data_IF_829489953030
#
_entry.id   IF_829489953030
#
_cell.length_a   1.000
_cell.length_b   1.000
_cell.length_c   1.000
_cell.angle_alpha   90.00
_cell.angle_beta   90.00
_cell.angle_gamma   90.00
#
_symmetry.space_group_name_H-M   'P 1'
#
loop_
_entity.id
_entity.type
_entity.pdbx_description
1 polymer ?
#
# COMPACT_ATOMS: atom_id res chain seq x y z
N UNK A 1 -26.05 12.71 -12.77
CA UNK A 1 -25.13 11.94 -11.54
C UNK A 1 -24.33 12.87 -11.37
N UNK A 2 -23.74 14.10 -11.67
CA UNK A 2 -22.83 15.06 -11.97
C UNK A 2 -23.51 16.38 -11.36
N UNK A 3 -22.45 16.95 -10.55
CA UNK A 3 -23.29 18.07 -10.05
C UNK A 3 -23.73 19.50 -11.57
N UNK A 4 -24.76 19.89 -11.49
CA UNK A 4 -25.18 20.66 -12.21
C UNK A 4 -24.45 21.65 -12.32
N UNK A 5 -23.99 22.07 -13.44
CA UNK A 5 -22.85 23.42 -14.32
C UNK A 5 -21.60 23.51 -13.69
N UNK A 6 -21.30 21.97 -13.74
CA UNK A 6 -19.75 22.02 -13.82
C UNK A 6 -19.04 22.02 -15.09
N UNK A 7 -19.81 22.10 -16.37
CA UNK A 7 -18.64 22.26 -17.47
C UNK A 7 -18.47 20.74 -18.43
N UNK A 8 -17.65 20.91 -19.17
CA UNK A 8 -16.77 19.70 -19.49
C UNK A 8 -15.62 19.13 -18.31
N UNK A 9 -15.93 18.00 -18.21
CA UNK A 9 -14.71 16.56 -17.24
C UNK A 9 -13.50 17.34 -17.16
N UNK A 10 -12.65 17.09 -18.36
CA UNK A 10 -11.47 17.46 -18.58
C UNK A 10 -10.93 18.91 -17.89
N UNK A 11 -11.41 19.81 -18.60
CA UNK A 11 -10.87 21.04 -17.99
C UNK A 11 -11.45 21.40 -16.83
N UNK A 12 -12.53 20.79 -16.33
CA UNK A 12 -12.77 20.74 -14.40
C UNK A 12 -11.41 20.25 -13.65
N UNK A 13 -11.39 18.84 -14.47
CA UNK A 13 -10.08 18.51 -13.21
C UNK A 13 -8.47 19.30 -13.31
N UNK A 14 -8.17 19.68 -14.60
CA UNK A 14 -6.97 20.46 -14.93
C UNK A 14 -6.89 21.34 -14.17
N UNK A 15 -8.03 22.01 -14.00
CA UNK A 15 -8.38 23.67 -13.30
C UNK A 15 -7.87 23.47 -11.84
N UNK A 16 -8.89 22.45 -11.38
CA UNK A 16 -8.65 21.63 -10.13
C UNK A 16 -7.02 21.34 -9.37
N UNK A 17 -6.46 20.54 -10.53
CA UNK A 17 -4.80 20.39 -10.57
C UNK A 17 -4.11 21.40 -10.19
N UNK A 18 -4.46 22.72 -10.80
CA UNK A 18 -3.51 23.71 -11.14
C UNK A 18 -3.69 24.48 -9.96
N UNK A 19 -4.63 24.60 -9.21
CA UNK A 19 -5.23 25.48 -8.09
C UNK A 19 -5.10 24.84 -6.84
N UNK A 20 -4.32 24.09 -6.48
CA UNK A 20 -3.60 23.04 -5.21
C UNK A 20 -2.98 24.54 -4.05
N UNK A 21 -3.37 24.81 -2.96
CA UNK A 21 -2.89 26.04 -2.21
C UNK A 21 -3.23 25.25 -1.30
N UNK A 22 -2.65 25.20 -0.30
CA UNK A 22 -2.18 24.68 1.36
C UNK A 22 -2.69 25.61 2.21
N UNK A 23 -2.66 26.92 1.73
CA UNK A 23 -2.84 28.04 2.31
C UNK A 23 -3.68 28.79 2.73
N UNK A 24 -4.65 28.48 1.33
CA UNK A 24 -6.10 29.22 1.42
C UNK A 24 -7.11 27.65 1.16
N UNK A 25 -6.55 26.70 1.63
CA UNK A 25 -7.13 25.62 1.77
C UNK A 25 -7.90 25.06 0.46
N UNK A 26 -7.28 25.27 -1.05
CA UNK A 26 -8.08 24.67 -1.98
C UNK A 26 -7.24 22.99 -2.19
N UNK A 27 -7.43 21.99 -1.91
CA UNK A 27 -6.77 21.18 -1.64
C UNK A 27 -7.93 20.24 -2.58
N UNK A 28 -9.16 20.39 -3.33
CA UNK A 28 -9.41 19.66 -4.34
C UNK A 28 -8.89 18.92 -5.35
N UNK A 29 -8.06 19.33 -5.88
CA UNK A 29 -7.22 19.14 -6.98
C UNK A 29 -6.03 18.20 -6.01
N UNK A 30 -5.69 17.85 -4.85
CA UNK A 30 -4.67 16.90 -4.40
C UNK A 30 -6.09 15.70 -3.73
N UNK A 31 -7.22 15.98 -3.30
CA UNK A 31 -7.94 15.06 -3.05
C UNK A 31 -8.17 14.19 -4.36
N UNK A 32 -8.45 15.07 -5.81
CA UNK A 32 -9.11 13.74 -6.64
C UNK A 32 -7.94 13.28 -6.73
N UNK A 33 -6.51 13.54 -6.96
CA UNK A 33 -4.93 12.62 -7.05
C UNK A 33 -5.20 11.85 -6.28
N UNK A 34 -5.08 11.52 -4.74
CA UNK A 34 -5.41 10.57 -4.04
C UNK A 34 -6.10 9.64 -4.40
N UNK A 35 -7.35 9.82 -4.93
CA UNK A 35 -8.78 9.45 -4.95
C UNK A 35 -8.53 7.91 -6.44
N UNK A 36 -7.48 8.99 -7.19
CA UNK A 36 -7.12 8.50 -8.80
C UNK A 36 -6.14 7.35 -8.29
N UNK A 37 -5.08 7.86 -7.41
CA UNK A 37 -3.96 6.67 -7.24
C UNK A 37 -4.49 5.78 -5.84
N UNK A 38 -5.63 5.43 -5.53
CA UNK A 38 -6.21 4.75 -4.44
C UNK A 38 -6.37 3.88 -5.33
N UNK A 39 -7.50 4.07 -6.39
CA UNK A 39 -8.16 3.42 -7.43
C UNK A 39 -6.90 2.42 -8.26
N UNK A 40 -5.89 2.89 -8.54
CA UNK A 40 -4.72 2.19 -9.27
C UNK A 40 -3.82 1.55 -8.28
N UNK A 41 -4.19 1.62 -7.02
CA UNK A 41 -3.22 1.03 -6.21
C UNK A 41 -4.36 -0.39 -5.35
N UNK A 42 -5.60 -0.06 -5.78
CA UNK A 42 -6.54 -1.11 -5.70
C UNK A 42 -6.48 -2.19 -7.07
N UNK A 43 -6.29 -1.75 -8.05
CA UNK A 43 -6.13 -2.67 -9.12
C UNK A 43 -4.83 -3.54 -8.96
N UNK A 44 -3.87 -2.87 -9.02
CA UNK A 44 -2.68 -3.21 -8.40
C UNK A 44 -2.30 -4.65 -7.20
N UNK A 45 -2.93 -4.33 -6.53
CA UNK A 45 -3.29 -5.28 -5.45
C UNK A 45 -3.91 -6.32 -5.70
N UNK A 46 -5.29 -5.97 -6.16
CA UNK A 46 -6.21 -7.16 -7.01
C UNK A 46 -5.28 -7.96 -8.09
N UNK A 47 -4.77 -7.40 -9.15
CA UNK A 47 -3.79 -7.76 -9.89
C UNK A 47 -2.70 -8.82 -9.12
N UNK A 48 -2.08 -8.57 -8.28
CA UNK A 48 -1.21 -9.20 -7.76
C UNK A 48 -1.56 -10.50 -6.71
N UNK A 49 -2.82 -10.26 -6.03
CA UNK A 49 -3.68 -11.14 -5.11
C UNK A 49 -4.47 -12.35 -6.35
N UNK A 50 -4.36 -12.00 -7.33
CA UNK A 50 -4.96 -13.24 -8.67
C UNK A 50 -3.64 -13.61 -8.64
N UNK A 51 -2.66 -13.17 -8.78
CA UNK A 51 -1.33 -13.69 -9.01
C UNK A 51 -1.18 -14.94 -8.35
N UNK A 52 -1.04 -14.36 -7.12
CA UNK A 52 -0.90 -15.52 -6.29
C UNK A 52 -1.68 -16.65 -5.68
N UNK A 53 -2.81 -16.62 -6.46
CA UNK A 53 -3.66 -17.47 -6.16
C UNK A 53 -3.54 -18.34 -7.45
N UNK A 54 -3.02 -17.17 -9.02
CA UNK A 54 -2.69 -18.52 -10.13
C UNK A 54 -1.92 -19.03 -9.49
N UNK A 55 -0.83 -18.66 -8.82
CA UNK A 55 0.44 -19.34 -8.71
C UNK A 55 0.20 -21.20 -8.13
N UNK A 56 -0.32 -20.84 -6.86
CA UNK A 56 -0.77 -22.27 -6.29
C UNK A 56 -2.06 -21.88 -4.96
N UNK A 57 -3.48 -22.51 -6.12
CA UNK A 57 -4.85 -21.83 -6.05
C UNK A 57 -4.89 -22.89 -4.62
N UNK A 58 -4.39 -24.16 -4.17
CA UNK A 58 -4.58 -25.15 -3.49
C UNK A 58 -3.74 -24.97 -1.86
N UNK A 59 -2.89 -23.92 -2.59
CA UNK A 59 -1.75 -24.34 -0.74
C UNK A 59 -2.50 -23.11 0.17
N UNK A 60 -2.94 -23.44 1.33
CA UNK A 60 -3.74 -22.50 2.54
C UNK A 60 -3.20 -20.98 2.76
N UNK A 61 -1.75 -20.82 2.00
CA UNK A 61 -1.10 -19.85 2.37
C UNK A 61 -1.44 -18.45 1.19
N UNK A 62 -1.07 -19.26 0.05
CA UNK A 62 -2.00 -18.63 -1.24
C UNK A 62 -2.83 -17.76 -1.20
N UNK A 63 -3.75 -18.72 -0.50
CA UNK A 63 -5.49 -18.34 -0.22
C UNK A 63 -5.60 -17.20 0.94
N UNK A 64 -4.55 -17.88 1.70
CA UNK A 64 -4.40 -16.45 2.93
C UNK A 64 -4.14 -15.09 2.54
N UNK A 65 -2.79 -15.24 1.80
CA UNK A 65 -2.25 -13.59 1.52
C UNK A 65 -3.10 -13.05 0.27
N UNK A 66 -3.78 -13.56 -0.40
CA UNK A 66 -4.15 -13.20 -1.55
C UNK A 66 -5.85 -12.52 -0.68
N UNK A 67 -6.59 -13.08 0.04
CA UNK A 67 -7.56 -12.50 0.72
C UNK A 67 -6.84 -11.27 1.51
N UNK A 68 -5.67 -11.31 2.10
CA UNK A 68 -5.00 -10.17 2.67
C UNK A 68 -4.66 -9.24 1.84
N UNK A 69 -4.54 -9.13 0.62
CA UNK A 69 -3.53 -8.30 -0.37
C UNK A 69 -5.20 -7.50 -1.27
N UNK A 70 -6.39 -8.47 -0.97
CA UNK A 70 -7.88 -8.10 -1.38
C UNK A 70 -8.35 -6.70 -0.36
N UNK A 71 -8.08 -7.48 1.23
CA UNK A 71 -8.62 -6.50 2.02
C UNK A 71 -7.97 -5.32 2.56
N UNK A 72 -6.38 -5.48 2.30
CA UNK A 72 -5.64 -4.06 2.18
C UNK A 72 -5.97 -3.37 0.70
N UNK A 73 -5.57 -3.89 -0.20
CA UNK A 73 -6.59 -3.48 -1.20
C UNK A 73 -7.83 -2.06 -1.65
N UNK A 74 -8.76 -2.93 -0.93
CA UNK A 74 -9.76 -2.23 -0.30
C UNK A 74 -9.99 -1.01 0.45
N UNK A 75 -9.20 -1.29 1.51
CA UNK A 75 -8.80 -0.37 2.66
C UNK A 75 -8.07 0.82 1.81
N UNK A 76 -7.11 0.44 0.48
CA UNK A 76 -6.36 2.01 0.07
C UNK A 76 -7.45 2.52 -0.30
N UNK A 77 -8.38 2.32 -0.83
CA UNK A 77 -9.29 3.48 -1.65
C UNK A 77 -10.46 3.90 -0.72
N UNK A 78 -9.75 4.69 0.53
CA UNK A 78 -10.63 5.26 1.91
C UNK A 78 -11.30 6.15 1.46
N UNK A 79 -10.94 6.82 0.30
CA UNK A 79 -11.62 8.38 -0.07
C UNK A 79 -12.33 8.31 -1.64
N UNK A 80 -12.11 7.08 -1.94
CA UNK A 80 -12.54 6.85 -3.93
C UNK A 80 -13.89 7.82 -3.95
N UNK A 81 -14.65 7.74 -3.16
CA UNK A 81 -16.29 8.35 -3.45
C UNK A 81 -15.90 9.89 -3.78
N UNK A 82 -14.63 10.39 -3.80
CA UNK A 82 -14.43 12.16 -3.98
C UNK A 82 -13.64 11.86 -5.28
N UNK A 83 -13.59 10.90 -6.16
CA UNK A 83 -13.21 10.63 -7.27
C UNK A 83 -13.54 11.62 -8.50
N UNK A 84 -15.06 12.19 -8.35
CA UNK A 84 -15.72 12.73 -8.87
C UNK A 84 -17.14 13.05 -8.20
N UNK A 85 -17.35 14.75 -8.47
CA UNK A 85 -18.32 15.18 -7.84
C UNK A 85 -19.79 15.08 -8.35
N UNK A 86 -19.92 13.72 -6.84
CA UNK A 86 -20.94 13.40 -7.17
C UNK A 86 -22.16 14.15 -6.12
N UNK A 87 -23.90 14.01 -6.97
CA UNK A 87 -24.54 14.51 -5.65
C UNK A 87 -24.60 13.80 -4.60
N UNK A 88 -25.67 14.79 -4.02
CA UNK A 88 -26.30 13.93 -2.71
C UNK A 88 -26.95 12.37 -2.47
N UNK A 89 -26.95 11.82 -3.49
CA UNK A 89 -27.91 10.49 -3.68
C UNK A 89 -26.81 9.53 -3.48
N UNK A 90 -25.35 9.92 -3.58
CA UNK A 90 -24.16 8.66 -3.33
C UNK A 90 -24.18 8.48 -1.71
N UNK A 91 -24.82 9.36 -0.89
CA UNK A 91 -24.39 8.99 0.45
C UNK A 91 -24.59 7.65 1.17
N UNK A 92 -25.67 7.05 0.33
CA UNK A 92 -26.57 6.01 0.75
C UNK A 92 -25.20 4.66 0.34
N UNK A 93 -24.38 4.82 -1.25
CA UNK A 93 -23.56 3.87 -1.90
C UNK A 93 -22.35 3.85 -0.56
N UNK A 94 -21.71 5.24 -0.61
CA UNK A 94 -20.64 5.66 0.44
C UNK A 94 -20.71 5.04 2.13
N UNK A 95 -21.90 5.24 2.25
CA UNK A 95 -22.30 4.80 3.88
C UNK A 95 -22.23 2.83 3.56
N UNK A 96 -22.27 1.99 2.70
CA UNK A 96 -22.36 0.84 2.38
C UNK A 96 -20.76 0.65 2.33
N UNK A 97 -20.25 1.01 1.59
CA UNK A 97 -18.42 0.93 0.89
C UNK A 97 -17.99 1.05 2.60
N UNK A 98 -18.53 2.44 3.05
CA UNK A 98 -17.71 2.50 4.71
C UNK A 98 -17.62 1.33 5.51
N UNK A 99 -18.95 0.23 5.26
CA UNK A 99 -19.11 -0.88 5.99
C UNK A 99 -18.08 -2.10 5.84
N UNK A 100 -18.17 -1.94 4.52
CA UNK A 100 -16.89 -3.12 3.58
C UNK A 100 -16.00 -2.45 4.09
N UNK A 101 -15.16 -1.27 4.22
CA UNK A 101 -14.01 -0.66 4.41
C UNK A 101 -13.55 -0.97 6.04
N UNK A 102 -14.57 -0.52 7.00
CA UNK A 102 -14.03 -1.26 8.55
C UNK A 102 -14.53 -2.75 8.45
N UNK A 103 -15.09 -3.72 7.62
CA UNK A 103 -14.81 -4.70 7.93
C UNK A 103 -13.63 -5.53 6.96
N UNK A 104 -12.91 -4.70 6.19
CA UNK A 104 -11.66 -4.95 5.48
C UNK A 104 -10.50 -4.41 6.63
N UNK A 105 -10.74 -3.62 7.28
CA UNK A 105 -9.89 -2.92 8.36
C UNK A 105 -9.73 -4.06 9.81
N UNK A 106 -10.81 -4.64 10.27
CA UNK A 106 -11.21 -5.72 11.01
C UNK A 106 -10.48 -6.78 10.39
N UNK A 107 -10.66 -7.36 9.25
CA UNK A 107 -9.97 -8.65 8.81
C UNK A 107 -9.00 -8.38 8.43
N UNK A 108 -7.84 -7.49 8.30
CA UNK A 108 -6.46 -7.31 8.35
C UNK A 108 -5.94 -7.78 9.41
N UNK A 109 -6.56 -6.85 10.51
CA UNK A 109 -5.99 -6.85 11.73
C UNK A 109 -5.55 -8.55 12.36
N UNK A 110 -6.95 -9.56 11.54
CA UNK A 110 -6.95 -10.51 12.53
C UNK A 110 -6.00 -11.42 11.44
N UNK A 111 -5.85 -10.97 10.44
CA UNK A 111 -5.03 -11.82 9.03
C UNK A 111 -3.13 -11.71 9.46
N UNK A 112 -3.23 -10.26 10.01
CA UNK A 112 -2.20 -9.75 10.09
C UNK A 112 -1.46 -10.73 11.82
N UNK A 113 -2.43 -10.73 12.62
CA UNK A 113 -2.09 -11.45 13.78
C UNK A 113 -2.10 -12.98 13.76
N UNK A 114 -2.66 -13.49 12.47
CA UNK A 114 -2.53 -15.20 12.04
C UNK A 114 -1.77 -15.74 11.11
N UNK A 115 -0.82 -15.14 10.44
CA UNK A 115 0.19 -14.95 9.68
C UNK A 115 1.38 -16.16 10.02
N UNK A 116 1.53 -15.92 11.75
CA UNK A 116 2.21 -16.62 12.65
C UNK A 116 1.92 -18.11 12.53
N UNK A 117 0.36 -18.35 11.60
CA UNK A 117 -0.39 -20.00 11.82
C UNK A 117 0.68 -20.78 10.52
N UNK A 118 1.14 -19.72 9.60
CA UNK A 118 1.98 -20.23 8.47
C UNK A 118 3.62 -20.18 8.46
N UNK A 119 4.02 -19.30 9.73
CA UNK A 119 5.46 -19.42 10.16
C UNK A 119 5.57 -18.82 11.51
N UNK A 120 5.66 -20.33 12.22
CA UNK A 120 5.47 -20.39 13.62
C UNK A 120 6.76 -20.09 14.49
N UNK A 121 6.89 -19.08 15.44
CA UNK A 121 7.57 -18.77 16.40
C UNK A 121 8.05 -20.07 17.17
N UNK A 122 9.17 -20.69 18.35
CA UNK A 122 9.03 -21.46 19.17
C UNK A 122 7.70 -21.50 20.27
N UNK A 123 7.27 -20.31 20.22
CA UNK A 123 6.31 -20.13 20.90
C UNK A 123 4.92 -20.95 21.01
N UNK A 124 4.76 -20.02 19.79
CA UNK A 124 3.29 -20.36 18.83
C UNK A 124 3.22 -22.08 18.02
N UNK A 125 4.23 -22.65 18.37
CA UNK A 125 4.59 -23.65 17.49
C UNK A 125 2.62 -24.71 16.95
N UNK A 126 1.70 -24.48 18.48
CA UNK A 126 0.28 -24.95 18.36
C UNK A 126 -0.34 -23.97 17.21
N UNK A 127 -0.03 -22.89 16.57
CA UNK A 127 -0.87 -22.22 15.55
C UNK A 127 -0.73 -23.10 13.89
N UNK A 128 0.17 -24.14 14.21
CA UNK A 128 1.12 -24.43 12.99
C UNK A 128 0.13 -25.81 12.58
N UNK A 129 -0.95 -25.66 13.13
CA UNK A 129 -1.63 -27.25 12.80
C UNK A 129 -2.62 -27.11 11.18
N UNK A 130 -2.08 -27.91 10.72
CA UNK A 130 -2.76 -28.37 9.51
C UNK A 130 -4.52 -27.63 9.49
N UNK A 131 -4.89 -28.27 10.59
CA UNK A 131 -6.60 -27.90 10.12
C UNK A 131 -7.05 -26.37 10.58
N UNK A 132 -6.30 -25.51 11.38
CA UNK A 132 -6.18 -24.07 11.67
C UNK A 132 -5.55 -23.51 10.16
N UNK A 133 -4.31 -23.66 10.04
CA UNK A 133 -3.97 -23.51 8.83
C UNK A 133 -5.48 -23.47 7.51
N UNK A 134 -5.49 -24.57 7.30
CA UNK A 134 -6.65 -24.23 6.08
C UNK A 134 -7.80 -24.16 5.95
N UNK A 135 -8.02 -22.96 7.20
CA UNK A 135 -10.02 -23.24 7.62
C UNK A 135 -8.97 -20.90 7.74
N UNK A 136 -8.21 -20.61 8.18
CA UNK A 136 -8.20 -18.91 8.60
C UNK A 136 -8.50 -18.11 7.44
N UNK A 137 -8.46 -18.68 6.25
CA UNK A 137 -8.70 -18.03 5.18
C UNK A 137 -10.14 -17.92 4.98
N UNK A 138 -11.09 -18.26 5.65
CA UNK A 138 -12.74 -18.52 5.36
C UNK A 138 -12.96 -18.09 6.72
N UNK A 139 -12.48 -18.87 7.42
CA UNK A 139 -12.98 -18.01 9.26
C UNK A 139 -12.82 -17.08 9.58
N UNK A 140 -11.92 -16.01 9.18
CA UNK A 140 -11.51 -14.79 9.49
C UNK A 140 -12.44 -14.10 8.68
N UNK A 141 -12.93 -14.05 7.17
CA UNK A 141 -13.34 -13.12 6.88
C UNK A 141 -15.63 -13.77 7.65
N UNK A 142 -15.48 -14.85 7.49
CA UNK A 142 -17.29 -14.90 8.81
C UNK A 142 -16.97 -14.35 10.01
N UNK A 143 -16.15 -14.63 10.86
CA UNK A 143 -15.84 -13.96 12.26
C UNK A 143 -15.67 -12.55 12.30
N UNK A 144 -15.40 -11.69 11.52
CA UNK A 144 -15.52 -10.58 11.21
C UNK A 144 -16.40 -10.23 10.73
N UNK A 145 -17.50 -10.87 9.65
CA UNK A 145 -18.35 -10.27 9.52
C UNK A 145 -19.72 -10.40 10.96
N UNK A 146 -19.49 -11.47 11.22
CA UNK A 146 -20.32 -11.59 12.85
C UNK A 146 -19.76 -10.41 14.01
N UNK A 147 -18.52 -10.16 13.68
CA UNK A 147 -18.19 -8.79 14.94
C UNK A 147 -18.82 -7.77 14.46
N UNK A 148 -18.44 -7.15 13.32
CA UNK A 148 -19.01 -6.15 12.57
C UNK A 148 -20.87 -6.01 12.46
N UNK A 149 -21.45 -7.54 12.30
CA UNK A 149 -22.67 -7.16 12.33
C UNK A 149 -23.53 -7.39 13.79
N UNK A 150 -22.69 -7.96 14.71
CA UNK A 150 -22.98 -7.32 15.96
C UNK A 150 -22.65 -5.74 16.76
N UNK A 151 -21.64 -5.03 16.22
CA UNK A 151 -21.27 -3.76 16.28
C UNK A 151 -22.38 -3.29 15.82
N UNK A 152 -22.74 -3.17 14.74
CA UNK A 152 -23.86 -2.43 14.16
C UNK A 152 -24.74 -2.87 14.91
N UNK A 153 -25.88 -4.05 15.02
CA UNK A 153 -26.71 -4.37 16.34
C UNK A 153 -27.08 -3.53 17.22
N UNK A 154 -25.54 -3.70 18.11
CA UNK A 154 -25.28 -3.70 19.10
C UNK A 154 -25.24 -1.97 19.73
N UNK A 155 -25.07 -0.92 18.15
CA UNK A 155 -25.15 0.48 18.12
C UNK A 155 -26.19 0.78 18.12
N UNK A 156 -27.39 0.25 17.39
CA UNK A 156 -28.78 0.24 16.48
C UNK A 156 -28.95 0.63 15.18
N UNK A 157 -27.62 1.56 15.04
CA UNK A 157 -27.29 1.90 13.50
C UNK A 157 -25.70 1.84 13.05
N UNK A 158 -25.45 1.70 11.71
CA UNK A 158 -24.38 1.82 11.15
C UNK A 158 -23.83 3.19 11.52
N UNK A 159 -24.32 4.31 11.28
CA UNK A 159 -24.01 5.94 11.59
C UNK A 159 -23.73 5.47 13.61
N UNK A 160 -24.24 4.80 14.35
CA UNK A 160 -23.57 4.87 15.50
C UNK A 160 -22.44 3.94 15.54
N UNK A 161 -22.10 2.76 15.14
CA UNK A 161 -20.99 1.99 14.95
C UNK A 161 -19.79 2.95 14.43
N UNK A 162 -20.18 3.69 13.12
CA UNK A 162 -19.09 4.25 12.96
C UNK A 162 -18.84 5.59 12.38
N UNK A 163 -19.93 6.11 12.22
CA UNK A 163 -20.09 7.70 12.16
C UNK A 163 -21.18 7.84 10.87
N UNK A 164 -21.89 9.32 10.85
CA UNK A 164 -22.03 9.51 9.65
C UNK A 164 -20.99 9.95 8.64
N UNK A 165 -21.96 10.51 7.88
CA UNK A 165 -21.29 10.87 6.50
C UNK A 165 -22.24 12.15 5.81
N UNK A 166 -21.19 12.79 4.85
CA UNK A 166 -21.99 14.40 5.15
C UNK A 166 -21.44 14.45 3.26
N UNK A 167 -22.50 15.13 3.35
CA UNK A 167 -22.20 15.60 1.35
C UNK A 167 -22.50 17.08 1.42
N UNK A 168 -21.13 18.03 0.91
CA UNK A 168 -20.78 19.29 1.03
C UNK A 168 -21.08 19.51 -0.73
N UNK A 169 -21.96 20.95 -1.47
CA UNK A 169 -22.13 20.90 -2.08
C UNK A 169 -22.02 22.38 -1.84
N UNK A 170 -21.31 23.26 -2.94
CA UNK A 170 -20.56 24.68 -3.16
C UNK A 170 -21.17 25.26 -4.42
N UNK A 171 -21.66 26.23 -4.80
CA UNK A 171 -22.59 26.77 -5.97
C UNK A 171 -21.73 27.89 -6.62
N UNK A 172 -21.56 29.04 -5.61
CA UNK A 172 -20.94 30.05 -5.87
C UNK A 172 -20.38 30.80 -4.51
N UNK A 173 -19.85 31.85 -4.57
CA UNK A 173 -19.57 32.44 -3.76
C UNK A 173 -20.47 33.22 -2.68
N UNK A 174 -21.74 33.50 -3.01
CA UNK A 174 -22.71 34.49 -2.83
C UNK A 174 -23.53 33.35 -2.64
N UNK A 175 -23.86 32.27 -2.65
CA UNK A 175 -24.73 30.92 -2.33
C UNK A 175 -24.46 30.49 -0.41
N UNK A 176 -25.29 30.23 -0.32
CA UNK A 176 -25.50 29.08 1.53
C UNK A 176 -24.36 27.40 1.16
N UNK A 177 -23.91 27.29 1.63
CA UNK A 177 -23.26 25.91 1.90
C UNK A 177 -24.47 25.00 1.73
N UNK A 178 -24.40 24.20 0.88
CA UNK A 178 -25.73 23.23 0.93
C UNK A 178 -25.10 21.66 1.86
N UNK A 179 -25.20 21.62 3.09
CA UNK A 179 -24.82 20.66 3.33
C UNK A 179 -26.05 19.26 3.63
N UNK A 180 -25.68 18.38 3.10
CA UNK A 180 -26.67 16.84 2.69
C UNK A 180 -25.75 15.74 4.46
N UNK A 181 -26.61 15.31 5.27
CA UNK A 181 -26.41 14.47 6.46
C UNK A 181 -26.71 13.29 5.94
N UNK A 182 -26.11 11.87 6.16
CA UNK A 182 -27.02 10.85 7.05
C UNK A 182 -28.01 10.90 7.78
N UNK A 183 -29.17 10.24 7.54
CA UNK A 183 -30.20 10.61 8.68
C UNK A 183 -29.16 9.79 10.44
N UNK A 184 -29.52 10.50 11.17
CA UNK A 184 -28.73 10.06 12.81
C UNK A 184 -27.27 10.90 12.62
N UNK A 185 -26.53 11.30 11.98
CA UNK A 185 -25.54 12.20 11.67
C UNK A 185 -25.36 13.17 12.93
N UNK A 186 -24.54 13.71 13.71
CA UNK A 186 -24.07 14.76 14.51
C UNK A 186 -23.96 15.59 13.65
N UNK A 187 -24.33 16.73 13.95
CA UNK A 187 -24.10 18.14 13.44
C UNK A 187 -22.43 18.64 12.92
N UNK A 188 -22.26 19.14 11.70
CA UNK A 188 -20.68 19.88 11.68
C UNK A 188 -20.41 21.16 11.02
N UNK A 189 -19.64 22.02 11.56
CA UNK A 189 -19.94 22.80 10.31
C UNK A 189 -19.01 22.39 8.95
N UNK A 190 -20.11 23.69 8.17
CA UNK A 190 -19.07 23.34 6.61
C UNK A 190 -19.02 24.60 6.21
N UNK A 191 -17.89 24.34 5.19
CA UNK A 191 -17.61 26.20 4.74
C UNK A 191 -17.35 25.69 3.09
N UNK A 192 -17.40 26.79 2.09
CA UNK A 192 -16.66 26.84 1.07
C UNK A 192 -15.13 27.75 0.97
N UNK A 193 -14.14 27.18 0.06
CA UNK A 193 -13.59 27.90 -0.50
C UNK A 193 -13.61 29.00 -1.15
N UNK A 194 -13.23 30.33 -0.52
CA UNK A 194 -14.09 31.24 -1.60
C UNK A 194 -12.94 31.48 -2.57
N UNK A 195 -12.78 31.04 -3.59
CA UNK A 195 -12.85 30.96 -5.14
C UNK A 195 -13.27 31.23 -6.18
N UNK A 196 -13.54 32.48 -7.10
CA UNK A 196 -14.82 32.42 -7.68
C UNK A 196 -14.55 31.05 -8.98
N UNK A 197 -13.10 30.81 -9.30
CA UNK A 197 -12.71 29.93 -10.18
C UNK A 197 -12.86 28.32 -9.97
N UNK A 198 -13.25 28.27 -8.51
CA UNK A 198 -12.99 27.34 -7.75
C UNK A 198 -14.98 26.24 -8.01
N UNK A 199 -15.44 27.25 -8.47
CA UNK A 199 -17.34 27.11 -8.73
C UNK A 199 -17.79 26.72 -9.45
N UNK A 200 -18.58 25.11 -9.89
CA UNK A 200 -19.36 24.50 -8.42
C UNK A 200 -18.28 22.97 -8.40
N UNK A 201 -18.30 23.10 -7.37
CA UNK A 201 -17.94 21.80 -6.51
C UNK A 201 -18.28 21.21 -5.75
N UNK A 202 -17.96 20.00 -5.09
CA UNK A 202 -18.87 19.21 -4.14
C UNK A 202 -17.94 18.14 -3.71
N UNK A 203 -18.20 17.92 -2.27
CA UNK A 203 -17.24 16.28 -1.62
C UNK A 203 -17.90 15.53 -0.69
N UNK A 204 -17.67 14.23 -0.02
CA UNK A 204 -18.00 14.02 0.76
C UNK A 204 -17.19 13.81 2.22
N UNK A 205 -17.49 14.13 2.89
CA UNK A 205 -16.78 14.04 4.31
C UNK A 205 -17.65 12.84 5.08
N UNK A 206 -16.42 11.74 5.76
CA UNK A 206 -16.69 10.84 6.35
C UNK A 206 -16.67 11.06 7.90
N UNK A 207 -17.77 11.10 8.70
CA UNK A 207 -17.24 11.41 10.06
C UNK A 207 -17.32 10.06 10.84
N UNK A 208 -16.32 10.08 11.91
CA UNK A 208 -16.24 8.79 12.67
C UNK A 208 -16.50 9.02 14.28
N UNK A 209 -17.25 7.33 14.47
CA UNK A 209 -17.56 7.50 15.98
C UNK A 209 -15.92 6.96 16.49
N UNK A 210 -15.85 6.93 18.13
CA UNK A 210 -14.76 6.21 18.90
C UNK A 210 -14.60 4.72 18.57
N UNK A 211 -15.42 3.62 18.05
CA UNK A 211 -15.09 3.22 17.62
C UNK A 211 -14.39 2.74 15.83
N UNK A 212 -15.00 3.79 15.19
CA UNK A 212 -14.39 3.87 13.71
C UNK A 212 -12.89 4.84 14.04
N UNK A 213 -12.80 5.65 14.59
CA UNK A 213 -11.44 5.81 15.35
C UNK A 213 -10.54 4.45 15.49
N UNK A 214 -10.70 3.69 16.49
CA UNK A 214 -10.27 3.07 17.15
C UNK A 214 -9.91 1.63 15.77
N UNK A 215 -10.67 1.69 14.94
CA UNK A 215 -10.35 0.42 13.69
C UNK A 215 -9.76 0.85 12.84
N UNK A 216 -9.58 2.31 13.19
CA UNK A 216 -8.20 3.11 11.86
C UNK A 216 -7.05 2.90 12.74
N UNK A 217 -6.76 3.22 13.73
CA UNK A 217 -5.88 3.25 14.09
C UNK A 217 -5.35 1.40 14.76
N UNK A 218 -6.22 0.72 14.91
CA UNK A 218 -5.92 -0.60 14.94
C UNK A 218 -5.39 -1.69 14.29
N UNK A 219 -5.33 -1.75 12.62
CA UNK A 219 -3.88 -1.83 11.78
C UNK A 219 -3.04 -1.67 12.00
N UNK A 220 -2.09 -0.59 11.92
CA UNK A 220 -0.73 0.08 12.66
C UNK A 220 -0.32 -0.57 13.95
N UNK A 221 -1.05 -0.21 14.69
CA UNK A 221 -0.69 -1.30 15.85
C UNK A 221 -0.43 -3.29 15.33
N UNK A 222 -1.57 -3.71 14.96
CA UNK A 222 -1.61 -4.87 14.71
C UNK A 222 -0.31 -5.21 13.78
N UNK A 223 0.26 -4.40 12.83
CA UNK A 223 1.32 -4.51 12.01
C UNK A 223 2.89 -4.37 12.81
N UNK A 224 2.66 -3.56 13.84
CA UNK A 224 3.79 -3.45 15.18
C UNK A 224 4.34 -4.93 15.69
N UNK A 225 2.89 -5.34 15.76
CA UNK A 225 2.92 -6.98 16.47
C UNK A 225 3.35 -7.91 15.88
N UNK A 226 2.70 -7.67 14.27
CA UNK A 226 2.93 -8.71 13.57
C UNK A 226 4.71 -8.93 12.92
N UNK A 227 5.20 -7.52 12.87
CA UNK A 227 6.72 -7.45 12.66
C UNK A 227 7.74 -8.19 13.61
N UNK A 228 7.10 -7.62 14.92
CA UNK A 228 7.57 -8.63 16.33
C UNK A 228 7.48 -10.21 15.79
N UNK A 229 6.30 -11.00 15.84
CA UNK A 229 6.05 -11.98 15.25
C UNK A 229 6.62 -12.68 14.44
N UNK A 230 7.50 -11.71 13.07
CA UNK A 230 8.18 -12.71 11.84
C UNK A 230 9.74 -11.97 12.08
N UNK A 231 9.84 -11.13 12.90
CA UNK A 231 11.21 -11.11 13.17
C UNK A 231 11.67 -12.49 14.39
N UNK A 232 10.75 -13.15 14.84
CA UNK A 232 11.06 -13.81 15.90
C UNK A 232 10.99 -15.32 14.76
N UNK A 233 10.17 -15.39 13.74
CA UNK A 233 10.03 -16.02 12.77
C UNK A 233 11.12 -16.36 11.57
N UNK A 234 11.65 -15.44 11.10
CA UNK A 234 12.65 -15.06 10.71
C UNK A 234 14.19 -15.54 11.13
N UNK A 235 14.41 -15.30 12.22
CA UNK A 235 15.76 -15.69 13.10
C UNK A 235 15.74 -17.20 13.26
N UNK A 236 14.66 -17.58 13.75
CA UNK A 236 14.54 -18.86 14.11
C UNK A 236 14.64 -19.83 12.58
N UNK A 237 14.07 -19.89 11.41
CA UNK A 237 14.56 -20.35 10.03
C UNK A 237 15.41 -20.03 9.57
N UNK A 238 16.27 -18.98 10.02
CA UNK A 238 17.79 -18.64 9.42
C UNK A 238 19.09 -19.29 10.32
N UNK A 239 18.67 -19.72 11.55
CA UNK A 239 19.13 -20.72 12.58
C UNK A 239 18.97 -22.43 12.10
N UNK A 240 18.32 -22.52 11.50
CA UNK A 240 17.65 -23.87 11.39
C UNK A 240 18.16 -24.61 9.81
N UNK A 241 19.37 -25.50 10.29
CA UNK A 241 19.94 -25.58 8.15
C UNK A 241 18.68 -26.38 7.36
N UNK A 242 18.87 -25.96 6.50
CA UNK A 242 17.72 -26.69 5.20
C UNK A 242 16.45 -25.40 5.26
N UNK A 243 16.28 -24.65 6.13
CA UNK A 243 15.31 -23.82 6.06
C UNK A 243 15.38 -22.51 5.41
N UNK A 244 16.18 -22.11 4.33
CA UNK A 244 16.90 -20.51 3.75
C UNK A 244 15.29 -19.91 3.33
N UNK A 245 14.43 -21.25 2.46
CA UNK A 245 13.18 -20.00 2.12
C UNK A 245 12.51 -19.95 2.73
N UNK A 246 12.23 -20.56 3.81
CA UNK A 246 11.22 -20.07 4.78
C UNK A 246 11.49 -19.12 5.61
N UNK A 247 12.96 -18.97 5.70
CA UNK A 247 13.73 -17.84 6.32
C UNK A 247 13.50 -16.63 5.45
N UNK A 248 13.75 -16.43 3.92
CA UNK A 248 13.76 -15.44 3.29
C UNK A 248 12.37 -14.89 3.26
N UNK A 249 11.02 -15.85 3.16
CA UNK A 249 9.94 -15.63 3.04
C UNK A 249 9.47 -15.13 4.16
N UNK A 250 10.03 -15.28 5.09
CA UNK A 250 9.71 -14.68 6.69
C UNK A 250 10.35 -13.20 6.85
N UNK A 251 11.33 -13.03 6.17
CA UNK A 251 11.91 -11.53 6.14
C UNK A 251 11.46 -10.78 5.53
N UNK A 252 10.90 -11.24 4.32
CA UNK A 252 10.17 -10.45 3.21
C UNK A 252 8.75 -9.86 3.67
N UNK A 253 8.15 -10.71 4.70
CA UNK A 253 6.86 -10.53 5.18
C UNK A 253 7.29 -9.16 6.51
N UNK A 254 8.23 -9.29 7.37
CA UNK A 254 8.39 -9.05 8.39
C UNK A 254 9.31 -7.48 7.61
N UNK A 255 9.79 -7.58 6.73
CA UNK A 255 10.25 -6.02 5.77
C UNK A 255 8.56 -5.20 5.43
N UNK A 256 7.51 -6.16 5.01
CA UNK A 256 6.43 -5.50 4.82
C UNK A 256 5.83 -5.04 5.90
N UNK A 257 5.67 -5.33 6.84
CA UNK A 257 5.35 -5.26 8.15
C UNK A 257 6.00 -4.50 8.81
N UNK A 258 6.92 -4.06 8.94
CA UNK A 258 7.97 -3.37 9.72
C UNK A 258 7.93 -2.10 9.18
N UNK A 259 7.76 -2.02 7.49
CA UNK A 259 7.65 -0.88 6.61
C UNK A 259 6.25 -0.17 6.97
N UNK A 260 5.07 -0.97 6.69
CA UNK A 260 3.82 -0.57 7.61
C UNK A 260 4.06 0.41 8.76
N UNK A 261 4.15 0.04 9.83
CA UNK A 261 4.61 0.15 11.02
C UNK A 261 5.34 1.18 11.10
N UNK A 262 6.40 1.62 10.31
CA UNK A 262 7.41 2.24 10.76
C UNK A 262 6.67 4.04 9.68
N UNK A 263 5.82 3.45 8.07
CA UNK A 263 5.57 4.44 7.75
C UNK A 263 3.95 5.24 8.15
N UNK A 264 3.11 4.35 8.08
CA UNK A 264 2.15 4.88 8.78
C UNK A 264 1.63 4.99 10.20
N UNK A 265 2.77 4.17 10.89
CA UNK A 265 2.78 4.32 12.46
C UNK A 265 3.33 6.31 12.60
N UNK A 266 4.19 6.16 11.80
CA UNK A 266 4.68 7.85 12.24
C UNK A 266 3.52 8.74 11.77
N UNK A 267 3.24 8.57 11.01
CA UNK A 267 1.48 9.03 10.07
C UNK A 267 0.38 9.62 11.28
N UNK A 268 0.06 8.50 11.62
CA UNK A 268 -0.72 8.08 13.04
C UNK A 268 -0.48 9.18 14.10
N UNK A 269 0.51 9.95 14.12
CA UNK A 269 1.02 10.40 15.13
C UNK A 269 0.51 11.82 14.78
N UNK A 270 0.40 12.14 13.72
CA UNK A 270 -0.37 13.07 12.72
C UNK A 270 -1.59 13.23 12.83
N UNK A 271 -2.52 12.26 13.26
CA UNK A 271 -3.99 11.69 13.71
C UNK A 271 -3.83 12.13 14.91
N UNK A 272 -3.32 11.95 15.57
CA UNK A 272 -3.67 11.97 17.31
C UNK A 272 -3.17 13.34 17.95
N UNK A 273 -2.33 14.15 16.98
CA UNK A 273 -2.00 15.31 16.93
C UNK A 273 -3.06 16.71 16.20
N UNK A 274 -3.79 16.13 15.53
CA UNK A 274 -5.24 16.71 14.82
C UNK A 274 -5.79 16.25 15.74
N UNK A 275 -6.69 15.10 16.38
CA UNK A 275 -7.45 14.77 17.59
C UNK A 275 -7.60 15.66 18.36
N UNK A 276 -6.12 15.48 19.21
CA UNK A 276 -5.69 16.51 20.29
C UNK A 276 -5.77 18.27 20.69
N UNK A 277 -5.37 18.41 18.72
CA UNK A 277 -5.73 20.40 19.02
C UNK A 277 -7.11 20.80 18.63
N UNK A 278 -7.55 20.03 17.63
CA UNK A 278 -8.83 20.52 16.70
C UNK A 278 -9.94 19.62 17.47
N UNK A 279 -9.87 18.49 17.69
CA UNK A 279 -11.14 17.66 18.02
C UNK A 279 -11.61 16.79 17.65
N UNK A 280 -11.25 16.62 16.15
CA UNK A 280 -11.24 15.53 15.25
C UNK A 280 -10.55 15.79 13.78
N UNK A 281 -10.27 14.47 13.11
CA UNK A 281 -9.73 14.70 11.92
C UNK A 281 -10.74 14.86 10.59
N UNK A 282 -11.51 15.97 10.33
CA UNK A 282 -12.03 15.49 9.02
C UNK A 282 -12.13 16.95 7.98
N UNK A 283 -12.43 17.03 6.68
CA UNK A 283 -12.23 18.05 5.43
C UNK A 283 -13.30 19.12 5.98
N UNK A 284 -14.70 18.45 6.79
CA UNK A 284 -15.45 18.99 6.53
C UNK A 284 -15.51 20.38 8.07
N UNK A 285 -14.04 20.28 8.71
CA UNK A 285 -14.45 21.21 9.90
C UNK A 285 -13.04 22.16 9.76
N UNK A 286 -12.60 22.37 8.33
CA UNK A 286 -11.62 23.41 7.84
C UNK A 286 -12.17 24.58 8.13
N UNK A 287 -13.59 24.90 7.74
CA UNK A 287 -13.92 26.33 8.46
C UNK A 287 -13.82 26.64 9.78
N UNK A 288 -13.63 25.32 10.92
CA UNK A 288 -13.49 25.75 11.71
C UNK A 288 -12.06 26.38 12.28
N UNK A 289 -11.07 26.03 11.67
CA UNK A 289 -9.48 26.29 11.57
C UNK A 289 -8.87 27.57 11.75
N UNK A 290 -8.19 27.99 12.37
CA UNK A 290 -7.40 28.84 12.06
C UNK A 290 -6.78 29.04 11.16
N UNK A 291 -6.27 30.28 10.42
CA UNK A 291 -5.94 30.23 9.08
C UNK A 291 -4.59 29.93 9.32
N UNK A 292 -3.52 30.69 9.64
CA UNK A 292 -2.32 30.17 10.17
C UNK A 292 -2.24 28.76 10.78
N UNK A 293 -2.52 27.88 10.93
CA UNK A 293 -2.83 26.48 11.48
C UNK A 293 -3.30 25.39 10.17
N UNK A 294 -4.02 26.20 9.54
CA UNK A 294 -4.87 25.51 8.15
C UNK A 294 -3.92 24.48 7.81
N UNK A 295 -2.63 25.27 7.31
CA UNK A 295 -1.68 24.42 6.23
C UNK A 295 -0.69 23.32 7.36
N UNK A 296 -0.96 23.63 8.36
CA UNK A 296 -0.44 22.27 8.78
C UNK A 296 -1.14 21.24 9.47
N UNK A 297 -2.76 21.61 9.64
CA UNK A 297 -3.89 20.58 9.38
C UNK A 297 -3.36 19.89 8.31
N UNK A 298 -3.73 20.71 7.44
CA UNK A 298 -3.64 19.60 5.63
C UNK A 298 -2.41 18.61 5.47
N UNK A 299 -1.16 18.98 5.44
CA UNK A 299 -0.33 18.32 6.04
C UNK A 299 -0.19 17.23 6.28
N UNK A 300 -1.04 17.23 7.85
CA UNK A 300 -1.00 16.06 8.61
C UNK A 300 -2.32 15.37 7.93
N UNK A 301 -3.39 15.60 7.48
CA UNK A 301 -4.21 15.35 7.25
C UNK A 301 -3.75 13.84 6.07
N UNK A 302 -3.20 14.81 4.62
CA UNK A 302 -3.20 14.22 3.36
C UNK A 302 -1.35 13.39 3.62
N UNK A 303 -0.55 13.92 4.05
CA UNK A 303 0.22 12.95 4.60
C UNK A 303 -0.22 11.42 5.47
N UNK A 304 -1.06 11.67 5.86
CA UNK A 304 -1.62 9.98 6.52
C UNK A 304 -2.36 9.65 5.67
N UNK A 305 -3.11 10.24 4.39
CA UNK A 305 -3.70 9.61 3.37
C UNK A 305 -2.58 8.94 2.37
N UNK A 306 -2.01 9.39 1.93
CA UNK A 306 -0.45 9.23 1.19
C UNK A 306 0.33 8.37 1.87
N UNK A 307 0.09 8.05 3.32
CA UNK A 307 0.55 6.47 4.18
C UNK A 307 -0.34 5.54 4.41
N UNK A 308 -1.44 5.32 3.73
CA UNK A 308 -2.46 4.54 3.46
C UNK A 308 -2.09 4.00 2.15
N UNK A 309 -1.71 4.70 1.04
CA UNK A 309 -1.62 4.72 -0.10
C UNK A 309 0.00 3.50 -0.10
N UNK A 310 0.86 4.27 0.05
CA UNK A 310 2.14 3.75 0.05
C UNK A 310 2.25 2.89 0.71
N UNK A 311 2.04 2.72 2.01
CA UNK A 311 2.17 1.05 2.77
C UNK A 311 0.96 0.04 2.03
N UNK A 312 0.50 0.61 1.43
CA UNK A 312 -0.77 -0.96 0.99
C UNK A 312 0.34 -1.05 -0.18
N UNK A 313 0.16 -0.45 -0.93
CA UNK A 313 1.16 -1.05 -2.43
C UNK A 313 3.01 -1.47 -1.71
N UNK A 314 3.20 -1.14 -1.10
CA UNK A 314 4.81 -1.59 -0.39
C UNK A 314 4.43 -2.78 0.01
N UNK A 315 3.48 -3.47 0.90
CA UNK A 315 3.05 -4.59 1.62
C UNK A 315 2.83 -5.36 0.79
N UNK A 316 1.95 -4.94 -0.49
CA UNK A 316 1.47 -5.48 -1.45
C UNK A 316 2.60 -6.36 -2.23
N UNK A 317 4.13 -5.38 -2.69
CA UNK A 317 4.72 -5.71 -3.44
C UNK A 317 5.71 -6.86 -2.72
N UNK A 318 5.91 -6.27 -1.26
CA UNK A 318 6.89 -7.49 -0.47
C UNK A 318 6.14 -8.90 -0.54
N UNK A 319 4.52 -8.68 0.12
CA UNK A 319 4.26 -10.35 -0.02
C UNK A 319 3.93 -11.08 -0.96
N UNK A 320 3.61 -10.04 -1.96
CA UNK A 320 3.74 -10.79 -3.31
C UNK A 320 5.16 -11.41 -3.63
N UNK A 321 6.27 -10.89 -3.88
CA UNK A 321 7.51 -11.51 -3.58
C UNK A 321 7.67 -12.33 -2.86
N UNK A 322 7.09 -12.22 -1.67
CA UNK A 322 7.38 -13.88 -0.88
C UNK A 322 6.75 -14.95 -1.15
N UNK A 323 5.80 -14.37 -1.40
CA UNK A 323 4.85 -16.18 -2.05
C UNK A 323 5.46 -16.56 -3.52
N UNK A 324 5.72 -15.61 -4.39
CA UNK A 324 5.66 -15.84 -5.67
C UNK A 324 7.15 -16.11 -5.89
N UNK A 325 8.19 -15.86 -5.36
CA UNK A 325 9.39 -16.31 -5.44
C UNK A 325 10.07 -17.84 -5.63
N UNK A 326 9.05 -18.59 -5.04
CA UNK A 326 9.26 -20.14 -4.72
C UNK A 326 8.44 -20.59 -5.47
N UNK A 327 7.27 -19.81 -6.33
CA UNK A 327 6.20 -20.25 -6.97
C UNK A 327 5.87 -20.48 -8.65
N UNK A 328 6.41 -19.16 -9.24
CA UNK A 328 6.28 -19.04 -10.55
C UNK A 328 7.92 -18.44 -10.88
N UNK A 329 8.49 -18.89 -12.07
CA UNK A 329 9.33 -18.65 -12.71
C UNK A 329 9.20 -16.93 -13.53
N UNK A 330 10.45 -16.07 -13.34
CA UNK A 330 10.09 -15.22 -14.20
C UNK A 330 9.25 -13.59 -13.92
N UNK A 331 8.62 -13.18 -13.13
CA UNK A 331 8.19 -12.37 -12.49
C UNK A 331 9.21 -11.73 -11.66
N UNK A 332 9.64 -12.32 -10.73
CA UNK A 332 10.77 -11.63 -9.68
C UNK A 332 11.14 -10.45 -10.37
N UNK A 333 12.06 -10.36 -11.96
CA UNK A 333 12.56 -9.60 -12.11
C UNK A 333 11.62 -7.94 -13.24
N UNK A 334 10.43 -8.82 -13.47
CA UNK A 334 9.20 -7.93 -13.70
C UNK A 334 8.74 -7.03 -12.34
N UNK A 335 8.64 -7.40 -11.33
CA UNK A 335 7.65 -7.11 -10.10
C UNK A 335 8.85 -6.17 -9.38
N UNK A 336 9.68 -6.72 -9.19
CA UNK A 336 11.57 -5.62 -9.21
C UNK A 336 10.95 -4.60 -9.89
N UNK A 337 11.72 -4.68 -11.21
CA UNK A 337 11.52 -3.49 -11.76
C UNK A 337 10.22 -2.45 -12.06
N UNK A 338 9.12 -3.56 -11.48
CA UNK A 338 8.01 -2.26 -11.26
C UNK A 338 8.09 -2.15 -9.89
N UNK A 339 8.10 -2.48 -8.37
CA UNK A 339 8.97 -2.03 -7.75
C UNK A 339 9.66 -0.56 -7.42
N UNK A 340 10.71 -0.78 -8.10
CA UNK A 340 12.10 0.06 -8.30
C UNK A 340 11.24 1.20 -9.20
N UNK A 341 10.38 0.78 -10.06
CA UNK A 341 9.38 2.03 -11.00
C UNK A 341 8.42 2.78 -9.92
N UNK A 342 7.62 1.95 -9.33
CA UNK A 342 6.60 2.28 -8.07
C UNK A 342 7.33 3.37 -7.18
N UNK A 343 8.27 3.34 -6.93
CA UNK A 343 9.61 3.83 -5.55
C UNK A 343 9.92 4.76 -6.33
N UNK A 344 10.29 5.06 -7.18
CA UNK A 344 10.54 6.04 -8.44
C UNK A 344 10.02 6.82 -8.39
N UNK A 345 8.78 6.39 -8.67
CA UNK A 345 7.56 7.53 -8.97
C UNK A 345 7.23 7.95 -7.97
N UNK A 346 7.10 7.31 -6.46
CA UNK A 346 6.57 7.91 -5.30
C UNK A 346 7.34 8.72 -4.68
N UNK A 347 8.72 8.51 -4.78
CA UNK A 347 9.87 9.93 -4.37
C UNK A 347 9.82 11.43 -5.17
N UNK A 348 9.60 10.20 -6.86
CA UNK A 348 9.57 11.68 -7.57
C UNK A 348 8.14 12.64 -7.40
N UNK A 349 7.58 12.00 -7.07
CA UNK A 349 5.96 12.44 -6.65
C UNK A 349 5.90 13.34 -5.35
N UNK A 350 6.50 12.80 -4.80
CA UNK A 350 7.12 13.44 -3.11
C UNK A 350 7.85 14.92 -3.26
N UNK A 351 9.24 14.44 -3.38
CA UNK A 351 10.16 15.84 -4.49
C UNK A 351 9.18 17.06 -5.14
N UNK A 352 8.38 16.48 -5.92
CA UNK A 352 7.31 17.81 -6.58
C UNK A 352 6.64 18.79 -5.54
N UNK A 353 5.81 17.69 -4.66
CA UNK A 353 5.00 18.39 -4.03
C UNK A 353 5.83 18.77 -2.73
N UNK A 354 7.48 18.87 -2.18
CA UNK A 354 7.99 19.54 -1.39
C UNK A 354 8.39 20.72 -1.89
N UNK A 355 8.63 20.38 -3.18
CA UNK A 355 9.63 21.74 -4.17
C UNK A 355 8.33 22.95 -4.60
N UNK A 356 7.21 21.82 -4.68
CA UNK A 356 6.03 22.86 -4.49
C UNK A 356 5.34 24.26 -3.75
N UNK A 357 5.86 23.21 -2.53
CA UNK A 357 5.99 23.85 -1.31
C UNK A 357 6.85 25.63 -1.24
N UNK A 358 8.30 25.00 -1.59
CA UNK A 358 9.43 26.05 -1.61
C UNK A 358 9.09 27.02 -2.43
N UNK A 359 8.76 26.70 -3.70
CA UNK A 359 7.96 27.61 -4.71
C UNK A 359 6.75 28.20 -4.69
N UNK A 360 6.02 28.27 -3.85
CA UNK A 360 4.81 28.71 -3.36
C UNK A 360 5.39 29.81 -2.52
N UNK A 361 4.97 31.33 -3.01
CA UNK A 361 5.07 32.45 -2.44
C UNK A 361 6.47 33.22 -3.15
N UNK A 362 7.18 31.81 -4.04
CA UNK A 362 8.26 33.00 -4.58
C UNK A 362 8.05 33.10 -6.47
N UNK A 363 7.18 32.02 -6.66
CA UNK A 363 6.45 32.29 -8.54
C UNK A 363 4.92 31.77 -8.49
N UNK A 364 4.33 32.62 -9.27
CA UNK A 364 2.65 32.30 -9.80
C UNK A 364 2.64 30.89 -10.23
N UNK A 365 2.13 29.76 -9.94
CA UNK A 365 1.64 28.53 -11.12
C UNK A 365 2.70 27.80 -10.12
N UNK A 366 2.97 27.84 -8.67
CA UNK A 366 3.97 27.35 -7.86
C UNK A 366 4.16 25.54 -8.23
N UNK A 367 2.94 24.97 -8.50
CA UNK A 367 2.92 23.64 -8.93
C UNK A 367 3.27 22.87 -10.36
N UNK A 368 2.93 23.72 -11.40
CA UNK A 368 3.28 23.88 -12.82
C UNK A 368 5.31 24.23 -12.72
N UNK A 369 6.01 24.97 -12.12
CA UNK A 369 7.23 25.39 -11.70
C UNK A 369 7.94 24.18 -11.17
N UNK A 370 7.04 23.75 -9.92
CA UNK A 370 7.55 22.64 -9.19
C UNK A 370 7.82 21.23 -9.86
N UNK A 371 6.74 21.25 -10.92
CA UNK A 371 6.72 20.41 -12.34
C UNK A 371 8.12 19.80 -13.09
N UNK A 372 8.15 21.49 -13.53
CA UNK A 372 9.36 21.53 -14.37
C UNK A 372 10.61 21.33 -13.83
N UNK A 373 10.34 22.17 -12.52
CA UNK A 373 11.92 22.03 -11.85
C UNK A 373 12.27 20.58 -11.47
N UNK A 374 11.19 19.78 -10.92
CA UNK A 374 11.60 18.58 -10.14
C UNK A 374 11.70 17.75 -11.26
N UNK A 375 10.31 17.51 -12.34
CA UNK A 375 10.48 16.28 -14.01
C UNK A 375 11.32 16.18 -14.47
N UNK A 376 11.60 17.33 -14.94
CA UNK A 376 12.76 17.55 -15.88
C UNK A 376 13.93 16.66 -15.75
N UNK A 377 14.48 17.22 -14.48
CA UNK A 377 15.72 16.66 -14.00
C UNK A 377 15.39 15.39 -13.58
N UNK A 378 14.27 14.71 -12.85
CA UNK A 378 14.14 13.28 -12.70
C UNK A 378 13.49 12.48 -14.30
N UNK A 379 13.49 13.38 -15.04
CA UNK A 379 13.34 12.41 -16.59
C UNK A 379 14.62 12.31 -16.70
N UNK A 380 15.61 13.54 -17.07
CA UNK A 380 16.75 13.05 -17.38
C UNK A 380 17.80 11.92 -16.29
N UNK A 381 17.70 12.37 -15.01
CA UNK A 381 18.09 11.45 -14.31
C UNK A 381 17.93 10.13 -14.41
N UNK A 382 16.40 9.66 -14.54
CA UNK A 382 15.98 8.80 -14.53
C UNK A 382 16.55 7.35 -14.50
N UNK A 383 17.85 7.20 -15.38
CA UNK A 383 18.52 5.98 -15.76
C UNK A 383 19.27 5.91 -13.76
N UNK A 384 20.34 6.98 -13.50
CA UNK A 384 21.17 7.03 -12.39
C UNK A 384 20.35 6.55 -11.13
N UNK A 385 19.04 7.58 -10.73
CA UNK A 385 18.16 7.37 -9.74
C UNK A 385 17.62 5.97 -9.61
N UNK A 386 17.14 5.29 -11.01
CA UNK A 386 16.65 3.97 -11.10
C UNK A 386 17.67 3.19 -10.79
N UNK A 387 19.32 3.15 -11.17
CA UNK A 387 20.17 2.11 -10.68
C UNK A 387 20.65 2.32 -8.99
N UNK A 388 20.45 3.30 -8.62
CA UNK A 388 20.17 3.24 -7.19
C UNK A 388 19.07 3.04 -6.38
N UNK A 389 18.02 3.28 -6.92
CA UNK A 389 16.58 2.92 -6.10
C UNK A 389 17.01 0.99 -6.09
N UNK A 390 17.38 0.63 -7.34
CA UNK A 390 17.59 -0.72 -7.93
C UNK A 390 18.35 -1.79 -7.18
N UNK A 391 19.63 -0.83 -6.60
CA UNK A 391 20.69 -1.11 -5.47
C UNK A 391 19.68 -1.49 -4.16
N UNK A 392 19.09 -0.69 -3.93
CA UNK A 392 18.30 -0.35 -2.18
C UNK A 392 17.21 -1.82 -2.52
N UNK A 393 16.79 -1.69 -3.42
CA UNK A 393 15.81 -2.81 -3.71
C UNK A 393 16.36 -4.32 -4.00
N UNK A 394 18.30 -4.23 -4.35
CA UNK A 394 18.58 -5.42 -4.24
C UNK A 394 18.82 -6.13 -3.11
N UNK A 395 19.49 -4.91 -2.26
CA UNK A 395 19.63 -5.65 -0.66
C UNK A 395 18.21 -5.60 0.00
N UNK A 396 17.02 -4.75 -0.08
CA UNK A 396 15.57 -5.65 0.50
C UNK A 396 15.00 -6.99 0.03
N UNK A 397 15.64 -6.96 -1.14
CA UNK A 397 15.10 -8.43 -2.60
C UNK A 397 16.03 -8.58 -3.18
N UNK A 398 17.07 -9.84 -2.07
CA UNK A 398 18.06 -10.46 -2.42
C UNK A 398 17.65 -11.38 -3.41
N UNK A 399 18.07 -11.53 -4.73
CA UNK A 399 17.93 -12.59 -6.05
C UNK A 399 18.40 -13.81 -5.30
N UNK A 400 16.85 -14.99 -4.86
CA UNK A 400 17.18 -16.19 -4.84
C UNK A 400 16.68 -17.12 -6.04
N UNK A 401 17.32 -18.19 -6.31
CA UNK A 401 17.44 -19.19 -6.96
C UNK A 401 15.77 -20.22 -7.05
N UNK A 402 15.06 -21.08 -7.72
CA UNK A 402 13.84 -22.08 -7.35
C UNK A 402 14.94 -23.09 -6.88
N UNK A 403 14.52 -24.29 -5.97
CA UNK A 403 14.79 -25.36 -5.88
C UNK A 403 15.56 -25.67 -7.01
N UNK A 404 15.02 -25.83 -8.30
CA UNK A 404 15.70 -26.58 -9.34
C UNK A 404 17.14 -26.05 -9.59
N UNK A 405 16.70 -24.71 -9.99
CA UNK A 405 17.78 -23.43 -9.89
C UNK A 405 19.20 -23.67 -8.62
N UNK A 406 18.89 -24.06 -8.09
CA UNK A 406 19.72 -24.16 -6.39
C UNK A 406 19.97 -25.38 -6.43
N UNK A 407 19.51 -26.81 -6.51
CA UNK A 407 20.19 -27.85 -7.15
C UNK A 407 20.69 -28.24 -8.28
N UNK A 408 20.55 -27.06 -9.38
CA UNK A 408 21.23 -26.85 -10.53
C UNK A 408 22.85 -26.22 -10.12
N UNK A 409 22.43 -24.79 -9.31
CA UNK A 409 23.69 -24.02 -9.12
C UNK A 409 25.05 -24.88 -7.67
N UNK A 410 24.18 -25.75 -6.49
CA UNK A 410 25.05 -26.96 -6.41
C UNK A 410 25.60 -27.44 -6.94
N UNK A 411 25.34 -28.26 -7.86
CA UNK A 411 26.18 -29.28 -8.82
C UNK A 411 26.64 -28.08 -9.37
N UNK A 412 26.25 -27.10 -10.04
CA UNK A 412 27.66 -26.30 -10.67
C UNK A 412 28.87 -26.00 -10.06
N UNK A 413 28.54 -25.24 -8.69
CA UNK A 413 29.15 -25.33 -7.87
C UNK A 413 30.02 -26.17 -7.25
N UNK A 414 30.12 -27.42 -7.28
CA UNK A 414 30.45 -29.06 -7.12
C UNK A 414 31.59 -29.35 -7.80
N UNK A 415 31.33 -28.51 -9.57
CA UNK A 415 31.54 -29.14 -10.73
C UNK A 415 33.31 -27.84 -10.52
N UNK A 416 32.92 -26.67 -10.61
CA UNK A 416 33.38 -25.62 -10.63
C UNK A 416 34.41 -25.18 -9.52
N UNK A 417 34.60 -26.60 -8.45
CA UNK A 417 35.55 -26.45 -7.64
C UNK A 417 36.83 -26.38 -7.27
N UNK A 418 37.24 -26.99 -8.67
CA UNK A 418 38.96 -26.82 -9.03
C UNK A 418 38.94 -25.77 -10.58
N UNK A 419 37.96 -24.88 -10.65
CA UNK A 419 37.89 -23.63 -11.93
C UNK A 419 38.25 -23.60 -13.26
N UNK A 420 37.97 -25.49 -13.47
CA UNK A 420 37.86 -25.72 -14.86
C UNK A 420 36.49 -26.63 -15.32
N UNK A 421 35.83 -26.52 -15.78
CA UNK A 421 34.79 -26.84 -16.81
C UNK A 421 35.35 -28.07 -17.56
N UNK A 422 34.93 -29.30 -17.17
CA UNK A 422 35.62 -30.15 -18.56
C UNK A 422 34.60 -30.72 -19.05
N UNK A 423 34.80 -31.52 -20.67
CA UNK A 423 33.46 -31.93 -21.35
C UNK A 423 32.50 -32.35 -20.72
N UNK A 424 33.09 -33.73 -19.74
CA UNK A 424 31.86 -34.65 -19.24
C UNK A 424 31.29 -33.81 -18.35
N UNK A 425 31.39 -32.68 -17.26
CA UNK A 425 31.25 -32.63 -16.97
C UNK A 425 29.93 -31.21 -17.15
N UNK A 426 30.43 -30.80 -18.42
CA UNK A 426 29.26 -30.02 -19.07
C UNK A 426 28.34 -30.96 -19.55
N UNK A 427 28.76 -32.26 -20.16
CA UNK A 427 27.43 -33.16 -20.63
C UNK A 427 26.90 -33.51 -19.36
N UNK A 428 26.97 -33.84 -18.10
CA UNK A 428 26.40 -34.03 -16.70
C UNK A 428 25.46 -32.94 -16.59
N UNK A 429 25.70 -31.24 -16.14
CA UNK A 429 25.42 -30.15 -16.25
C UNK A 429 24.03 -30.32 -16.84
N UNK A 430 24.41 -30.65 -18.29
CA UNK A 430 23.05 -30.42 -19.39
C UNK A 430 22.17 -31.16 -19.22
N UNK A 431 22.47 -32.57 -18.72
CA UNK A 431 21.63 -33.47 -18.32
C UNK A 431 20.83 -33.37 -17.41
N UNK A 432 21.26 -32.36 -16.17
CA UNK A 432 20.90 -31.82 -15.26
C UNK A 432 19.37 -30.62 -15.18
N UNK A 433 20.17 -30.26 -15.81
CA UNK A 433 19.58 -29.01 -16.35
C UNK A 433 18.45 -29.12 -17.31
N UNK A 434 18.36 -30.37 -18.23
CA UNK A 434 17.17 -31.32 -18.61
C UNK A 434 16.55 -31.94 -17.90
N UNK A 435 16.55 -32.15 -16.69
CA UNK A 435 16.58 -33.04 -15.71
C UNK A 435 15.43 -32.16 -14.89
N UNK A 436 16.02 -31.38 -14.77
CA UNK A 436 15.23 -30.06 -13.66
C UNK A 436 14.18 -28.99 -14.70
N UNK A 437 14.10 -29.25 -15.96
CA UNK A 437 13.49 -28.52 -16.70
C UNK A 437 13.55 -26.89 -16.74
N UNK A 438 15.51 -26.61 -16.88
CA UNK A 438 15.74 -25.58 -17.03
C UNK A 438 16.18 -25.08 -18.66
N UNK A 439 15.92 -24.01 -19.02
CA UNK A 439 16.16 -23.30 -20.37
C UNK A 439 17.34 -22.61 -20.33
N UNK A 440 18.10 -23.25 -21.45
CA UNK A 440 19.12 -22.99 -21.44
C UNK A 440 19.91 -21.18 -21.02
N UNK A 441 19.43 -20.42 -21.82
CA UNK A 441 19.22 -19.07 -21.60
C UNK A 441 19.18 -18.61 -19.93
N UNK A 442 18.72 -19.50 -19.14
CA UNK A 442 18.36 -19.07 -17.75
C UNK A 442 19.95 -20.08 -17.14
N UNK A 443 20.49 -21.21 -17.69
CA UNK A 443 21.53 -22.05 -17.36
C UNK A 443 22.75 -21.10 -17.66
N UNK A 444 22.41 -20.41 -18.82
CA UNK A 444 23.95 -19.12 -19.22
C UNK A 444 23.91 -18.13 -17.99
N UNK A 445 22.62 -18.07 -17.91
CA UNK A 445 22.32 -16.78 -16.25
C UNK A 445 22.68 -17.32 -15.14
N UNK A 446 22.48 -18.40 -14.66
CA UNK A 446 22.97 -19.41 -13.49
C UNK A 446 24.34 -19.48 -13.69
N UNK A 447 25.15 -19.56 -14.16
CA UNK A 447 26.69 -19.73 -14.35
C UNK A 447 27.39 -18.56 -14.35
N UNK A 448 26.92 -17.31 -15.38
CA UNK A 448 27.39 -16.36 -15.32
C UNK A 448 27.34 -15.18 -14.13
N UNK A 449 25.99 -15.62 -13.04
CA UNK A 449 26.15 -15.04 -11.90
C UNK A 449 26.87 -15.64 -10.53
N UNK A 450 27.12 -17.12 -10.93
CA UNK A 450 28.28 -18.15 -9.96
C UNK A 450 29.37 -17.03 -10.12
N UNK A 451 29.91 -17.16 -11.55
CA UNK A 451 30.93 -16.56 -11.90
C UNK A 451 31.14 -15.17 -11.04
N UNK A 452 30.47 -13.80 -11.30
CA UNK A 452 30.46 -12.85 -10.83
C UNK A 452 30.50 -13.19 -9.66
N UNK A 453 30.02 -14.01 -8.52
CA UNK A 453 29.67 -14.20 -7.35
C UNK A 453 31.24 -14.74 -6.45
N UNK A 454 31.91 -15.48 -7.44
CA UNK A 454 32.58 -15.72 -7.05
C UNK A 454 34.35 -14.26 -6.91
N UNK A 455 34.16 -13.85 -8.16
CA UNK A 455 34.88 -12.32 -7.94
C UNK A 455 34.60 -11.47 -6.91
N UNK A 456 33.66 -11.49 -6.56
CA UNK A 456 33.14 -10.19 -5.34
C UNK A 456 33.39 -10.89 -3.74
N UNK A 457 33.74 -12.41 -4.02
CA UNK A 457 33.91 -12.49 -2.60
C UNK A 457 35.66 -12.91 -2.47
N UNK A 458 36.32 -12.77 -3.63
CA UNK A 458 37.94 -12.51 -3.47
C UNK A 458 38.28 -10.79 -3.54
N UNK A 459 37.15 -10.26 -2.96
CA UNK A 459 37.79 -8.96 -3.06
C UNK A 459 37.65 -8.17 -1.17
N UNK A 460 37.11 -8.80 -0.22
CA UNK A 460 36.92 -8.86 0.82
C UNK A 460 37.78 -10.06 1.64
N UNK A 461 39.13 -10.37 1.39
CA UNK A 461 40.37 -11.46 2.09
C UNK A 461 41.37 -9.98 1.78
#
# INVERSE_FOLDING_TARGET
>A
MALEGMGPILPYYWDKFTQINFQTGDTLGLTYIICILSILTLIVLCFLAILILKARSHAPENRFMAILLFAEGYRVMASWYNTYPFSADMLDVMQYYRVGWYFCSLLCLFMYLSTISFYPTKRLNFMANEKIRNNLWWALPVFTAILIGALISSSGSVVGAFGGNYHIECNAIDEEVILTATPGSPPIEAGCVETEESFPYSWFVPGSSDAGKLLLLAPPLSAIVAAFLMRGAWKRFDEEDGMENQANEARSLFIGFAGKATIKGLLVMSIVYMTARFGDFNLADLASIDGDLLPIYLYCLYGFMFSILLTGMFEGFMFSYAILKNDILGIDDTLRRSMSWGVFVFVGAVAILIVAELLEGRLPYGGVASALVVGVPLTVMRKPIYNTINILVFILMPEAFTKEEQSYLEAYAMVMDDGILTENERKLLTLQAKNLGLDEARVEYLESWYAASLESSGEEE
#
